data_IF_799546056007
#
_entry.id   IF_799546056007
#
_cell.length_a   1.000
_cell.length_b   1.000
_cell.length_c   1.000
_cell.angle_alpha   90.00
_cell.angle_beta   90.00
_cell.angle_gamma   90.00
#
_symmetry.space_group_name_H-M   'P 1'
#
loop_
_entity.id
_entity.type
_entity.pdbx_description
1 polymer ?
#
# COMPACT_ATOMS: atom_id res chain seq x y z
N UNK A 1 -5.29 -9.11 18.86
CA UNK A 1 -4.18 -8.51 18.14
C UNK A 1 -4.53 -7.52 16.67
N UNK A 2 -4.15 -6.35 16.72
CA UNK A 2 -4.40 -5.38 15.42
C UNK A 2 -3.94 -5.86 14.72
N UNK A 3 -4.44 -6.27 13.44
CA UNK A 3 -4.20 -6.44 12.14
C UNK A 3 -3.94 -5.35 11.48
N UNK A 4 -2.65 -4.55 11.35
CA UNK A 4 -2.32 -3.41 10.87
C UNK A 4 -3.10 -2.96 9.42
N UNK A 5 -3.12 -3.89 8.99
CA UNK A 5 -3.44 -4.09 7.24
C UNK A 5 -2.73 -3.89 6.10
N UNK A 6 -1.25 -4.15 6.83
CA UNK A 6 -0.21 -4.23 6.46
C UNK A 6 0.71 -4.97 6.09
N UNK A 7 0.75 -5.51 4.17
CA UNK A 7 1.36 -6.67 4.04
C UNK A 7 2.53 -6.43 3.51
N UNK A 8 3.98 -7.06 3.67
CA UNK A 8 5.17 -6.88 2.64
C UNK A 8 5.10 -7.19 1.00
N UNK A 9 5.03 -7.01 0.30
CA UNK A 9 5.07 -7.37 -0.91
C UNK A 9 6.19 -8.28 -1.62
N UNK A 10 5.42 -9.36 -2.52
CA UNK A 10 6.51 -10.18 -3.09
C UNK A 10 7.03 -10.02 -3.88
N UNK A 11 8.62 -10.20 -3.94
CA UNK A 11 9.03 -9.68 -5.09
C UNK A 11 9.61 -7.92 -5.54
N UNK A 12 8.62 -7.42 -4.35
CA UNK A 12 9.11 -6.01 -4.61
C UNK A 12 9.70 -5.21 -3.64
N UNK A 13 10.98 -4.69 -2.83
CA UNK A 13 10.81 -4.04 -1.86
C UNK A 13 9.75 -2.68 -1.50
N UNK A 14 8.92 -3.07 -0.19
CA UNK A 14 7.94 -2.10 0.27
C UNK A 14 7.02 -2.99 0.42
N UNK A 15 5.79 -2.40 1.02
CA UNK A 15 4.39 -2.45 1.59
C UNK A 15 3.61 -2.10 1.16
N UNK A 16 1.94 -2.56 1.15
CA UNK A 16 0.96 -2.67 0.94
C UNK A 16 0.04 -2.30 2.33
N UNK A 17 -0.54 -1.06 2.34
CA UNK A 17 -1.57 -0.63 3.47
C UNK A 17 -2.88 -0.75 3.18
N UNK A 18 -4.27 -1.67 3.71
CA UNK A 18 -5.03 -1.63 3.19
C UNK A 18 -6.24 -0.77 4.10
N UNK A 19 -6.80 0.86 3.73
CA UNK A 19 -7.60 1.20 4.45
C UNK A 19 -9.02 1.81 3.64
N UNK A 20 -9.64 0.75 4.26
CA UNK A 20 -11.16 0.05 3.84
C UNK A 20 -11.07 -0.46 1.85
N UNK A 21 -11.51 0.54 0.79
CA UNK A 21 -10.83 0.22 -0.54
C UNK A 21 -10.03 0.34 -0.96
N UNK A 22 -8.99 0.99 -0.25
CA UNK A 22 -7.92 1.90 -0.88
C UNK A 22 -6.91 1.19 -0.46
N UNK A 23 -5.82 0.80 -1.50
CA UNK A 23 -4.29 0.10 -1.44
C UNK A 23 -3.49 1.43 -1.40
N UNK A 24 -2.13 1.20 -0.60
CA UNK A 24 -1.42 1.87 -0.36
C UNK A 24 0.00 1.34 -0.59
N UNK A 25 0.87 2.40 -1.56
CA UNK A 25 1.64 1.26 -1.66
C UNK A 25 2.64 2.04 -0.94
N UNK A 26 3.66 1.63 -0.55
CA UNK A 26 5.22 2.34 0.16
C UNK A 26 6.76 1.39 0.47
N UNK A 27 7.21 2.32 0.90
CA UNK A 27 8.99 1.99 0.98
C UNK A 27 9.22 2.23 1.90
N UNK A 28 10.24 1.86 3.03
CA UNK A 28 10.27 3.07 3.87
C UNK A 28 12.27 2.93 3.64
N UNK A 29 12.67 4.24 3.22
CA UNK A 29 13.90 4.58 3.35
C UNK A 29 14.12 5.20 4.46
N UNK A 30 15.47 4.54 5.28
CA UNK A 30 15.71 5.27 6.65
C UNK A 30 16.18 6.66 6.84
N UNK A 31 16.42 7.49 5.62
CA UNK A 31 16.73 8.67 5.61
C UNK A 31 15.65 9.16 4.96
N UNK A 32 14.58 8.78 4.67
CA UNK A 32 13.33 9.76 4.09
C UNK A 32 11.92 8.43 4.15
N UNK A 33 10.83 9.14 5.00
CA UNK A 33 9.78 8.17 4.86
C UNK A 33 9.00 8.97 3.73
N UNK A 34 8.98 7.99 2.69
CA UNK A 34 8.49 7.96 1.14
C UNK A 34 7.29 6.99 1.28
N UNK A 35 5.90 7.51 1.04
CA UNK A 35 4.96 6.95 0.74
C UNK A 35 4.44 6.84 -1.32
N UNK A 36 4.21 6.26 -1.33
CA UNK A 36 4.04 6.06 -3.47
C UNK A 36 2.43 5.31 -3.49
N UNK A 37 1.59 6.72 -3.38
CA UNK A 37 0.28 6.03 -3.76
C UNK A 37 0.21 5.92 -5.28
N UNK A 38 0.26 4.38 -5.81
CA UNK A 38 0.51 4.28 -7.06
C UNK A 38 -1.40 4.54 -7.68
N UNK A 39 -2.37 4.32 -6.64
CA UNK A 39 -3.74 4.37 -6.97
C UNK A 39 -4.29 4.27 -6.04
N UNK A 40 -5.76 5.41 -6.00
CA UNK A 40 -6.54 5.79 -5.35
C UNK A 40 -7.44 5.21 -6.06
N UNK A 41 -8.73 4.95 -5.94
CA UNK A 41 -9.86 3.81 -6.43
C UNK A 41 -10.83 3.10 -5.27
N UNK A 42 -11.89 3.28 -5.74
CA UNK A 42 -12.58 2.74 -4.65
C UNK A 42 -13.06 0.91 -5.31
N UNK A 43 -13.70 0.30 -4.83
CA UNK A 43 -13.31 -1.21 -4.80
C UNK A 43 -14.53 -1.72 -6.18
N UNK A 44 -13.94 -1.92 -7.58
CA UNK A 44 -15.18 -2.38 -8.98
C UNK A 44 -14.42 -1.38 -9.86
N UNK A 45 -13.62 -0.39 -9.55
CA UNK A 45 -13.10 0.46 -11.06
C UNK A 45 -11.61 0.15 -11.51
N UNK A 46 -11.07 0.06 -10.97
CA UNK A 46 -9.17 -0.37 -11.27
C UNK A 46 -9.41 -0.89 -12.50
N UNK A 47 -10.36 -1.51 -13.34
CA UNK A 47 -9.88 -2.57 -14.78
C UNK A 47 -11.16 -1.81 -15.47
N UNK A 48 -11.42 -0.75 -15.82
CA UNK A 48 -12.03 -0.07 -16.53
C UNK A 48 -11.40 0.81 -17.34
#
# INVERSE_FOLDING_TARGET
MENNNIKKLIGHDGYRLRIGDYRIIYRINKGKLEILVNNVDVRGEVYK
#
